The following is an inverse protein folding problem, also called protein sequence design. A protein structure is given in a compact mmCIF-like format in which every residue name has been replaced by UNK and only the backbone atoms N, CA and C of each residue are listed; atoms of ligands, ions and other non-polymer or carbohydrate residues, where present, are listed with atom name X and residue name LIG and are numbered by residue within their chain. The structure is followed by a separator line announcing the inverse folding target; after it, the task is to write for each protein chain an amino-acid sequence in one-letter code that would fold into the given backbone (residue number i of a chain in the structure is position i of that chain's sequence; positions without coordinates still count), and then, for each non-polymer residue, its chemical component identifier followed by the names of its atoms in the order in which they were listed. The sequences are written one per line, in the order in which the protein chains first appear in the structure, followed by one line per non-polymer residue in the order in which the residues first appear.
data_IF_529788056687
#
_entry.id   IF_529788056687
#
_cell.length_a   1.000
_cell.length_b   1.000
_cell.length_c   1.000
_cell.angle_alpha   90.00
_cell.angle_beta   90.00
_cell.angle_gamma   90.00
#
_symmetry.space_group_name_H-M   'P 1'
#
loop_
_entity.id
_entity.type
_entity.pdbx_description
1 polymer ?
#
# COMPACT_ATOMS: atom_id res chain seq x y z
N UNK A 1 15.57 5.05 -7.95
CA UNK A 1 15.93 3.64 -8.21
C UNK A 1 15.20 2.72 -7.96
N UNK A 2 15.45 1.64 -8.67
CA UNK A 2 14.23 0.49 -8.24
C UNK A 2 14.41 -0.09 -7.05
N UNK A 3 15.64 -0.07 -5.44
CA UNK A 3 15.37 0.13 -4.18
C UNK A 3 13.98 0.39 -3.55
N UNK A 4 13.93 -0.54 -2.23
CA UNK A 4 13.01 -0.59 -1.48
C UNK A 4 13.46 0.61 -0.43
N UNK A 5 14.77 0.87 0.08
CA UNK A 5 15.21 1.91 0.46
C UNK A 5 15.89 2.57 -0.28
N UNK A 6 15.82 4.54 -0.45
CA UNK A 6 16.43 5.11 -0.98
C UNK A 6 17.84 5.19 -0.36
N UNK A 7 19.08 5.41 -0.98
CA UNK A 7 20.71 5.49 -0.44
C UNK A 7 20.86 6.54 0.04
N UNK A 8 20.01 7.64 1.04
CA UNK A 8 20.54 8.56 1.30
C UNK A 8 20.10 8.54 2.81
N UNK A 9 20.88 8.89 3.45
CA UNK A 9 21.63 9.19 4.70
C UNK A 9 21.59 8.33 6.21
N UNK A 10 22.88 7.70 6.25
CA UNK A 10 23.03 7.31 7.79
C UNK A 10 23.56 8.28 8.00
N UNK A 11 23.24 9.10 9.15
CA UNK A 11 23.98 9.76 9.63
C UNK A 11 24.77 9.30 10.98
N UNK A 12 26.06 9.41 10.91
CA UNK A 12 26.27 8.59 12.00
C UNK A 12 27.77 8.85 12.87
N UNK A 13 28.56 8.99 13.80
CA UNK A 13 28.54 9.91 14.86
C UNK A 13 29.30 10.69 15.22
N UNK A 14 29.66 11.67 15.81
CA UNK A 14 30.50 12.94 16.32
C UNK A 14 31.13 12.31 17.25
N UNK A 15 32.53 12.21 17.18
CA UNK A 15 33.76 12.45 18.29
C UNK A 15 34.85 12.80 18.17
N UNK A 16 35.58 13.57 17.60
CA UNK A 16 37.02 13.79 17.71
C UNK A 16 37.99 13.52 19.49
N UNK A 17 39.10 13.24 19.66
CA UNK A 17 40.06 14.21 19.20
C UNK A 17 41.50 12.75 19.13
N UNK A 18 42.33 13.42 18.45
CA UNK A 18 43.83 12.79 18.55
C UNK A 18 43.97 11.10 18.58
N UNK A 19 45.18 11.08 17.70
CA UNK A 19 46.77 11.43 17.78
C UNK A 19 47.56 10.80 16.27
N UNK A 20 48.44 11.41 15.94
CA UNK A 20 49.76 11.44 15.05
C UNK A 20 49.81 10.57 14.32
N UNK A 21 50.12 11.85 13.35
CA UNK A 21 51.34 12.05 11.97
C UNK A 21 52.42 10.88 11.21
N UNK A 22 52.11 10.40 10.09
CA UNK A 22 53.34 10.37 9.38
C UNK A 22 53.28 10.38 8.13
N UNK A 23 53.87 11.64 7.54
CA UNK A 23 53.39 12.12 6.13
C UNK A 23 54.36 11.10 5.17
N UNK A 24 53.57 10.66 4.24
CA UNK A 24 53.95 10.04 2.96
C UNK A 24 54.11 10.87 1.73
N UNK A 25 54.90 10.76 1.13
CA UNK A 25 54.98 11.68 -0.05
C UNK A 25 54.18 10.97 -1.58
N UNK A 26 53.29 11.06 -1.82
CA UNK A 26 52.15 11.02 -3.47
C UNK A 26 51.19 11.79 -3.38
N UNK A 27 50.77 12.89 -3.40
CA UNK A 27 49.66 13.36 -3.76
C UNK A 27 48.92 12.19 -4.93
N UNK A 28 48.14 11.93 -4.71
CA UNK A 28 46.92 11.74 -5.05
C UNK A 28 45.63 11.44 -4.37
N UNK A 29 44.80 12.05 -4.34
CA UNK A 29 43.37 12.69 -3.42
C UNK A 29 43.28 11.04 -4.34
N UNK A 30 42.32 10.33 -3.39
CA UNK A 30 41.54 9.18 -4.07
C UNK A 30 39.94 9.82 -3.91
N UNK A 31 39.64 10.28 -4.61
CA UNK A 31 38.29 11.23 -5.21
C UNK A 31 37.40 9.64 -4.41
N UNK A 32 36.71 9.85 -3.15
CA UNK A 32 34.96 9.21 -3.88
C UNK A 32 33.83 9.28 -4.48
N UNK A 33 34.33 8.84 -5.75
CA UNK A 33 33.32 9.31 -6.93
C UNK A 33 32.28 8.18 -6.52
N UNK A 34 30.95 8.78 -5.33
CA UNK A 34 30.06 8.28 -4.66
C UNK A 34 29.06 8.85 -5.94
N UNK A 35 29.06 8.98 -6.50
CA UNK A 35 28.13 9.88 -8.04
C UNK A 35 27.87 8.12 -8.99
N UNK A 36 26.82 8.61 -9.99
CA UNK A 36 25.36 7.78 -10.64
C UNK A 36 25.96 6.17 -11.10
N UNK A 37 26.90 5.72 -10.95
CA UNK A 37 27.54 4.04 -11.24
C UNK A 37 26.87 3.71 -10.28
N UNK A 38 26.38 4.00 -9.07
CA UNK A 38 25.74 2.78 -8.52
C UNK A 38 24.06 3.19 -8.77
N UNK A 39 23.91 3.51 -8.90
CA UNK A 39 22.25 3.85 -9.67
C UNK A 39 22.24 2.93 -11.07
N UNK A 40 23.02 2.74 -11.68
CA UNK A 40 22.95 2.83 -12.72
C UNK A 40 23.24 1.11 -12.76
N UNK A 41 24.53 0.17 -11.94
CA UNK A 41 24.43 -0.83 -11.47
C UNK A 41 23.13 -1.34 -10.47
N UNK A 42 22.23 -0.70 -9.87
CA UNK A 42 20.75 -1.37 -9.16
C UNK A 42 19.59 -1.36 -10.70
N UNK A 43 19.93 -0.26 -11.60
CA UNK A 43 18.96 -0.36 -12.75
C UNK A 43 19.35 -1.58 -13.67
N UNK A 44 20.72 -2.10 -13.91
CA UNK A 44 21.16 -3.10 -14.21
C UNK A 44 20.90 -4.33 -13.74
N UNK A 45 20.94 -4.61 -12.65
CA UNK A 45 20.51 -5.44 -11.32
C UNK A 45 19.87 -6.24 -11.33
N UNK A 46 18.24 -4.75 -11.25
CA UNK A 46 17.13 -5.29 -11.55
C UNK A 46 16.13 -6.12 -12.45
N UNK A 47 15.72 -6.68 -11.71
CA UNK A 47 14.32 -7.92 -12.87
C UNK A 47 14.02 -6.80 -14.14
N UNK A 48 13.88 -7.15 -15.00
CA UNK A 48 12.98 -6.52 -16.63
C UNK A 48 12.08 -6.98 -16.58
N UNK A 49 10.90 -6.00 -16.94
CA UNK A 49 9.88 -6.29 -17.29
C UNK A 49 9.44 -6.73 -18.97
N UNK A 50 8.48 -6.89 -19.48
CA UNK A 50 8.41 -7.72 -20.92
C UNK A 50 8.70 -5.67 -21.37
N UNK A 51 9.16 -5.94 -22.57
CA UNK A 51 9.62 -4.91 -23.61
C UNK A 51 8.47 -4.03 -23.90
N UNK A 52 7.35 -4.71 -24.25
CA UNK A 52 6.20 -3.65 -24.58
C UNK A 52 5.66 -2.44 -23.38
N UNK A 53 6.50 -2.49 -22.10
CA UNK A 53 6.52 -1.70 -21.06
C UNK A 53 7.07 -0.19 -21.24
N UNK A 54 7.83 -0.40 -22.27
CA UNK A 54 8.74 0.68 -22.33
C UNK A 54 7.65 1.39 -24.07
N UNK A 55 7.07 0.48 -24.40
CA UNK A 55 5.99 1.70 -25.58
C UNK A 55 5.29 2.53 -25.02
N UNK A 56 5.35 3.88 -25.92
CA UNK A 56 4.53 4.96 -25.27
C UNK A 56 3.56 5.04 -25.11
N UNK A 57 2.40 4.11 -25.83
CA UNK A 57 0.61 3.79 -25.82
C UNK A 57 0.88 2.72 -24.24
N UNK A 58 1.87 2.06 -23.96
CA UNK A 58 1.87 1.63 -22.23
C UNK A 58 2.08 2.24 -21.21
N UNK A 59 3.31 3.41 -21.76
CA UNK A 59 3.05 4.18 -20.62
C UNK A 59 1.72 5.38 -19.81
N UNK A 60 1.27 5.70 -21.16
CA UNK A 60 -0.23 6.17 -20.59
C UNK A 60 -0.92 5.49 -19.73
N UNK A 61 -1.29 4.25 -20.44
CA UNK A 61 -1.79 3.25 -19.75
C UNK A 61 -2.00 2.82 -18.29
N UNK A 62 -0.17 2.79 -17.93
CA UNK A 62 0.18 2.55 -16.77
C UNK A 62 0.29 3.50 -15.93
N UNK A 63 -0.01 4.64 -16.38
CA UNK A 63 0.18 6.45 -15.65
C UNK A 63 -1.19 6.21 -14.78
N UNK A 64 -2.44 6.09 -16.00
CA UNK A 64 -3.24 5.95 -14.74
C UNK A 64 -3.88 4.82 -14.07
N UNK A 65 -3.57 3.30 -14.78
CA UNK A 65 -3.53 2.53 -13.48
C UNK A 65 -2.41 2.51 -12.18
N UNK A 66 -1.55 2.98 -12.55
CA UNK A 66 -0.68 3.25 -11.25
C UNK A 66 -1.07 4.04 -10.19
N UNK A 67 -2.16 5.43 -10.85
CA UNK A 67 -2.08 6.65 -10.09
C UNK A 67 -3.86 5.75 -9.56
N UNK A 68 -4.38 5.28 -9.88
CA UNK A 68 -5.26 3.99 -9.49
C UNK A 68 -5.40 3.85 -8.23
N UNK A 69 -3.95 2.83 -8.22
CA UNK A 69 -3.94 1.63 -7.36
C UNK A 69 -3.09 2.84 -6.21
N UNK A 70 -2.11 3.62 -6.40
CA UNK A 70 -1.62 4.55 -5.33
C UNK A 70 -3.14 5.29 -4.72
N UNK A 71 -4.22 5.93 -5.28
CA UNK A 71 -5.62 6.30 -4.62
C UNK A 71 -6.10 5.64 -2.91
N UNK A 72 -6.20 3.92 -4.26
CA UNK A 72 -6.59 3.07 -3.75
C UNK A 72 -5.79 2.37 -2.12
N UNK A 73 -4.95 2.39 -2.54
CA UNK A 73 -3.99 2.02 -1.31
C UNK A 73 -3.69 2.89 -0.25
N UNK A 74 -3.28 4.48 -0.60
CA UNK A 74 -3.34 5.28 -0.05
C UNK A 74 -4.84 5.57 1.19
N UNK A 75 -5.86 4.93 0.51
CA UNK A 75 -6.89 4.83 1.10
C UNK A 75 -6.79 3.43 2.28
N UNK A 76 -6.67 2.95 1.68
CA UNK A 76 -6.72 1.42 2.47
C UNK A 76 -5.74 1.81 3.75
N UNK A 77 -4.67 2.46 3.74
CA UNK A 77 -3.16 2.58 5.08
C UNK A 77 -4.27 3.88 5.54
N UNK A 78 -5.17 4.59 5.32
CA UNK A 78 -5.32 5.79 5.93
C UNK A 78 -4.17 6.92 5.59
N UNK A 79 -3.56 7.09 4.35
CA UNK A 79 -2.71 8.21 3.88
C UNK A 79 -3.25 9.03 3.15
N UNK A 80 -3.32 10.37 3.84
CA UNK A 80 -4.59 11.34 2.99
C UNK A 80 -3.37 12.15 2.70
N UNK A 81 -3.71 13.57 1.79
CA UNK A 81 -2.68 14.60 1.37
C UNK A 81 -2.05 14.20 0.11
N UNK A 82 -2.17 13.29 -0.50
CA UNK A 82 -0.93 12.57 -1.65
C UNK A 82 -1.18 13.23 -2.67
N UNK A 83 -0.02 14.30 -3.26
CA UNK A 83 -0.23 14.53 -4.22
C UNK A 83 0.30 14.02 -5.80
N UNK A 84 0.62 12.49 -5.43
CA UNK A 84 0.34 11.63 -6.75
C UNK A 84 -0.86 11.36 -6.63
N UNK A 85 -2.00 11.00 -5.61
CA UNK A 85 -3.43 10.56 -5.43
C UNK A 85 -4.23 11.63 -6.29
N UNK A 86 -4.01 13.01 -6.01
CA UNK A 86 -4.67 13.85 -6.62
C UNK A 86 -4.89 14.46 -8.14
N UNK A 87 -5.71 13.74 -8.98
CA UNK A 87 -6.34 14.73 -10.03
C UNK A 87 -6.63 15.64 -9.54
N UNK A 88 -6.53 17.41 -9.44
CA UNK A 88 -6.93 18.30 -9.20
C UNK A 88 -8.19 18.09 -10.34
N UNK A 89 -8.89 17.70 -10.32
CA UNK A 89 -10.26 17.92 -11.28
C UNK A 89 -11.25 18.75 -10.26
N UNK A 90 -11.25 18.57 -9.48
CA UNK A 90 -11.90 19.30 -8.12
C UNK A 90 -11.60 20.91 -8.24
N UNK A 91 -12.23 22.05 -9.37
CA UNK A 91 -12.28 23.46 -8.96
C UNK A 91 -11.92 24.38 -10.54
N UNK A 92 -12.07 23.38 -11.51
CA UNK A 92 -12.60 24.53 -12.85
C UNK A 92 -13.55 23.89 -13.98
N UNK A 93 -14.71 24.01 -13.55
CA UNK A 93 -15.84 23.62 -13.75
C UNK A 93 -16.12 24.93 -14.79
N UNK A 94 -15.04 25.80 -15.01
CA UNK A 94 -15.27 26.98 -16.24
C UNK A 94 -14.78 26.96 -17.53
N UNK A 95 -15.51 25.93 -18.43
CA UNK A 95 -15.63 26.31 -20.01
C UNK A 95 -14.02 25.60 -20.76
N UNK A 96 -15.02 24.90 -21.73
CA UNK A 96 -14.09 24.84 -22.93
C UNK A 96 -14.27 23.21 -23.29
N UNK A 97 -14.88 22.32 -23.61
CA UNK A 97 -14.54 21.83 -25.15
C UNK A 97 -13.08 22.40 -25.97
N UNK A 98 -12.21 21.78 -26.50
CA UNK A 98 -11.02 21.91 -27.33
C UNK A 98 -9.91 21.99 -25.81
N UNK A 99 -9.45 20.67 -25.69
CA UNK A 99 -7.97 20.69 -24.61
C UNK A 99 -7.50 18.97 -25.79
N UNK A 100 -6.74 18.42 -26.88
CA UNK A 100 -6.30 17.46 -27.02
C UNK A 100 -5.88 16.38 -25.96
N UNK A 101 -5.85 15.28 -25.86
CA UNK A 101 -6.03 14.47 -24.93
C UNK A 101 -4.52 14.68 -24.60
N UNK A 102 -4.26 14.62 -23.97
CA UNK A 102 -2.74 14.96 -22.66
C UNK A 102 -3.23 14.39 -21.76
N UNK A 103 -2.08 13.53 -21.39
CA UNK A 103 -2.15 12.70 -20.36
C UNK A 103 -2.21 12.96 -19.00
N UNK A 104 -2.23 12.56 -17.53
CA UNK A 104 -1.79 12.68 -16.69
C UNK A 104 -0.95 13.79 -16.42
N UNK A 105 -0.75 14.83 -15.89
CA UNK A 105 0.44 15.78 -14.92
C UNK A 105 0.19 16.30 -13.76
N UNK A 106 1.15 15.73 -12.74
CA UNK A 106 1.35 16.32 -11.84
C UNK A 106 1.93 17.59 -11.16
N UNK A 107 1.87 18.24 -10.44
CA UNK A 107 2.49 19.51 -10.52
C UNK A 107 2.92 19.48 -8.96
N UNK A 108 4.49 19.36 -8.76
CA UNK A 108 4.97 19.28 -7.38
C UNK A 108 5.60 20.91 -7.10
N UNK A 109 4.75 21.18 -6.40
CA UNK A 109 5.12 22.34 -5.67
C UNK A 109 5.99 22.47 -4.74
N UNK A 110 7.89 22.79 -4.96
CA UNK A 110 8.44 22.25 -3.45
C UNK A 110 8.72 23.62 -3.01
N UNK A 111 9.72 23.66 -1.91
CA UNK A 111 10.25 25.17 -1.70
C UNK A 111 10.87 26.01 -2.11
N UNK A 112 11.38 25.56 -3.53
CA UNK A 112 12.27 26.74 -4.21
C UNK A 112 11.80 26.38 -5.73
N UNK A 113 10.79 25.38 -6.01
CA UNK A 113 10.94 25.19 -7.23
C UNK A 113 9.56 24.57 -7.93
N UNK A 114 8.81 24.65 -8.59
CA UNK A 114 7.50 24.05 -8.79
C UNK A 114 7.94 22.85 -10.27
N UNK A 115 7.28 21.70 -10.19
CA UNK A 115 8.31 21.11 -11.30
C UNK A 115 6.80 20.21 -11.65
N UNK A 116 6.53 20.30 -13.09
CA UNK A 116 5.55 19.26 -13.43
C UNK A 116 6.22 17.79 -14.07
N UNK A 117 5.43 16.73 -13.83
CA UNK A 117 5.80 14.92 -13.92
C UNK A 117 4.65 14.81 -15.04
N UNK A 118 5.37 14.43 -15.57
CA UNK A 118 4.44 13.62 -16.78
C UNK A 118 5.16 12.31 -17.55
N UNK A 119 4.11 11.67 -18.07
CA UNK A 119 4.71 10.32 -18.85
C UNK A 119 5.72 9.59 -17.54
N UNK A 120 6.86 9.34 -19.01
CA UNK A 120 7.78 8.37 -18.11
C UNK A 120 8.06 9.15 -16.78
N UNK A 121 8.20 9.97 -16.39
CA UNK A 121 9.21 10.66 -15.19
C UNK A 121 7.52 10.55 -14.03
N UNK A 122 6.44 10.99 -14.20
CA UNK A 122 5.34 10.87 -13.51
C UNK A 122 5.08 9.05 -13.27
N UNK A 123 5.17 8.36 -14.58
CA UNK A 123 4.99 6.91 -13.85
C UNK A 123 6.17 6.18 -12.96
N UNK A 124 7.18 6.45 -13.50
CA UNK A 124 8.60 5.97 -12.17
C UNK A 124 8.33 6.32 -10.95
N UNK A 125 7.74 7.90 -10.78
CA UNK A 125 7.19 8.45 -9.07
C UNK A 125 6.37 7.68 -8.81
N UNK A 126 5.44 7.64 -9.60
CA UNK A 126 3.82 6.62 -8.99
C UNK A 126 4.38 5.07 -8.55
N UNK A 127 5.32 4.41 -9.71
CA UNK A 127 6.21 3.06 -9.19
C UNK A 127 6.86 3.09 -8.37
N UNK A 128 7.42 4.03 -8.27
CA UNK A 128 8.81 3.95 -6.96
C UNK A 128 8.18 3.83 -5.40
N UNK A 129 6.86 5.26 -6.12
CA UNK A 129 5.50 5.11 -4.19
C UNK A 129 5.38 4.28 -4.05
N UNK A 130 4.64 3.02 -5.13
CA UNK A 130 3.92 1.72 -5.09
C UNK A 130 4.78 1.28 -4.32
N UNK A 131 6.23 0.53 -4.94
CA UNK A 131 6.86 0.15 -4.09
C UNK A 131 7.55 0.44 -2.75
N UNK A 132 7.82 1.47 -2.63
CA UNK A 132 8.31 2.03 -1.59
C UNK A 132 7.54 2.08 0.04
N UNK A 133 6.08 2.37 -0.36
CA UNK A 133 5.28 2.56 0.58
C UNK A 133 4.28 1.61 0.34
N UNK A 134 4.10 1.15 -0.63
CA UNK A 134 3.19 -0.31 -0.51
C UNK A 134 3.61 -1.66 -0.67
N UNK A 135 4.86 -1.27 -0.85
CA UNK A 135 5.47 -2.64 -1.44
C UNK A 135 4.84 -3.63 -2.65
N UNK A 136 4.49 -2.72 -3.72
CA UNK A 136 3.75 -3.30 -4.81
C UNK A 136 4.55 -3.05 -5.65
N UNK A 137 5.56 -4.32 -6.58
CA UNK A 137 6.10 -4.52 -7.79
C UNK A 137 5.20 -4.38 -8.56
N UNK A 138 4.54 -3.21 -9.39
CA UNK A 138 4.18 -3.19 -10.35
C UNK A 138 4.32 -3.51 -11.72
N UNK A 139 5.16 -3.94 -12.25
CA UNK A 139 5.64 -4.87 -13.49
C UNK A 139 5.93 -6.12 -12.97
N UNK A 140 6.59 -6.49 -11.19
CA UNK A 140 6.71 -7.60 -10.97
C UNK A 140 4.80 -8.14 -10.88
N UNK A 141 3.69 -7.63 -11.11
CA UNK A 141 3.11 -8.46 -10.29
C UNK A 141 2.42 -9.21 -9.03
N UNK A 142 3.31 -8.62 -8.28
CA UNK A 142 3.24 -8.53 -6.98
C UNK A 142 3.28 -7.83 -5.86
N UNK A 143 2.40 -7.83 -4.51
CA UNK A 143 2.62 -7.13 -3.27
C UNK A 143 2.72 -7.99 -2.42
N UNK A 144 3.48 -7.21 -1.71
CA UNK A 144 4.05 -7.72 -0.21
C UNK A 144 4.09 -6.87 0.89
N UNK A 145 3.87 -7.52 2.01
CA UNK A 145 3.51 -6.38 3.39
C UNK A 145 5.71 -5.88 4.15
N UNK A 146 6.13 -6.91 3.32
CA UNK A 146 7.74 -6.85 4.07
C UNK A 146 8.65 -6.54 2.15
N UNK A 147 8.45 -5.25 1.61
CA UNK A 147 9.34 -5.34 0.31
C UNK A 147 10.35 -6.03 1.02
N UNK A 148 10.89 -5.98 0.25
CA UNK A 148 12.99 -6.76 0.25
C UNK A 148 13.32 -6.80 -1.71
N UNK A 149 14.82 -6.33 -1.36
CA UNK A 149 15.22 -5.91 -3.02
C UNK A 149 15.01 -4.56 -3.93
N UNK A 150 15.03 -5.65 -5.20
CA UNK A 150 14.49 -4.60 -6.34
C UNK A 150 13.24 -4.77 -7.20
N UNK A 151 12.40 -3.61 -6.91
CA UNK A 151 11.18 -4.06 -8.24
C UNK A 151 11.96 -4.37 -9.67
N UNK A 152 10.55 -5.06 -10.37
CA UNK A 152 10.86 -4.73 -11.73
C UNK A 152 10.96 -3.73 -12.40
N UNK A 153 12.18 -3.13 -13.17
CA UNK A 153 11.66 -2.02 -14.25
C UNK A 153 11.66 -2.35 -15.80
N UNK A 154 11.26 -1.35 -16.35
CA UNK A 154 11.18 -1.05 -17.63
C UNK A 154 12.52 -2.11 -18.10
N UNK A 155 12.41 -2.93 -19.66
CA UNK A 155 13.22 -2.99 -20.32
C UNK A 155 13.62 -2.17 -21.21
N UNK A 156 15.35 -1.78 -21.49
CA UNK A 156 16.04 -1.23 -22.13
C UNK A 156 15.66 -1.17 -23.88
N UNK A 157 15.08 -0.23 -24.97
CA UNK A 157 14.87 -0.95 -25.93
C UNK A 157 15.35 -1.19 -26.89
N UNK A 158 16.56 -2.41 -26.63
CA UNK A 158 17.39 -3.41 -27.10
C UNK A 158 16.72 -4.39 -27.61
N UNK A 159 16.48 -4.36 -28.92
CA UNK A 159 15.72 -5.87 -29.66
C UNK A 159 16.41 -7.21 -29.22
N UNK A 160 15.24 -7.57 -28.21
CA UNK A 160 15.52 -8.56 -27.32
C UNK A 160 14.36 -9.78 -28.27
N UNK A 161 15.24 -10.88 -29.05
CA UNK A 161 14.73 -11.98 -29.59
C UNK A 161 14.61 -12.88 -29.17
N UNK A 162 14.04 -13.21 -27.59
CA UNK A 162 14.00 -14.20 -27.07
C UNK A 162 12.43 -15.02 -27.58
N UNK A 163 12.64 -15.85 -28.08
CA UNK A 163 11.93 -16.92 -28.54
C UNK A 163 10.58 -17.65 -27.79
N UNK A 164 10.78 -17.36 -26.33
CA UNK A 164 10.27 -18.21 -25.22
C UNK A 164 9.42 -17.22 -24.34
N UNK A 165 9.73 -16.12 -24.74
CA UNK A 165 8.50 -14.54 -23.73
C UNK A 165 6.89 -14.91 -24.31
N UNK A 166 6.74 -14.42 -23.16
CA UNK A 166 4.78 -14.61 -23.56
C UNK A 166 4.82 -13.53 -24.52
N UNK A 167 3.49 -13.53 -25.44
CA UNK A 167 3.44 -12.44 -26.55
C UNK A 167 3.63 -11.05 -25.51
N UNK A 168 3.64 -10.42 -26.31
CA UNK A 168 3.62 -8.37 -25.57
C UNK A 168 1.48 -8.50 -24.99
N UNK A 169 1.16 -8.80 -25.88
CA UNK A 169 -0.28 -9.21 -25.92
C UNK A 169 -0.77 -9.40 -24.67
N UNK A 170 -0.47 -11.02 -24.26
CA UNK A 170 -0.53 -11.72 -22.80
C UNK A 170 -0.13 -11.46 -21.96
N UNK A 171 0.67 -10.67 -21.71
CA UNK A 171 1.63 -9.64 -21.13
C UNK A 171 0.88 -9.01 -20.23
N UNK A 172 0.51 -7.68 -21.39
CA UNK A 172 -0.36 -6.78 -20.97
C UNK A 172 -1.66 -7.07 -20.54
N UNK A 173 -1.86 -7.95 -20.99
CA UNK A 173 -3.60 -8.75 -20.66
C UNK A 173 -3.85 -9.18 -18.90
N UNK A 174 -2.03 -10.35 -18.66
CA UNK A 174 -2.19 -10.11 -17.49
C UNK A 174 -1.59 -9.24 -16.72
N UNK A 175 -0.97 -8.54 -16.93
CA UNK A 175 -0.98 -7.13 -16.12
C UNK A 175 -2.13 -6.67 -15.54
N UNK A 176 -3.10 -6.18 -16.51
CA UNK A 176 -3.88 -5.21 -16.42
C UNK A 176 -5.21 -5.86 -15.31
N UNK A 177 -5.53 -7.42 -15.88
CA UNK A 177 -6.56 -8.11 -15.14
C UNK A 177 -5.41 -8.58 -13.60
N UNK A 178 -4.50 -8.66 -13.39
CA UNK A 178 -4.04 -8.35 -12.34
C UNK A 178 -4.56 -7.17 -11.41
N UNK A 179 -4.16 -5.98 -12.04
CA UNK A 179 -3.90 -4.73 -11.23
C UNK A 179 -5.40 -4.19 -11.28
N UNK A 180 -6.44 -4.39 -12.09
CA UNK A 180 -7.63 -4.39 -12.16
C UNK A 180 -8.45 -5.54 -10.87
N UNK A 181 -8.05 -6.59 -10.85
CA UNK A 181 -8.82 -7.35 -9.70
C UNK A 181 -8.24 -7.14 -8.45
N UNK A 182 -7.10 -6.25 -7.81
CA UNK A 182 -6.91 -5.39 -7.20
C UNK A 182 -7.14 -4.38 -6.68
N UNK A 183 -8.03 -3.67 -8.13
CA UNK A 183 -8.48 -2.10 -7.89
C UNK A 183 -9.97 -2.87 -7.12
N UNK A 184 -10.45 -3.89 -7.58
CA UNK A 184 -11.84 -4.44 -7.13
C UNK A 184 -12.12 -4.82 -5.65
N UNK A 185 -10.79 -6.00 -5.36
CA UNK A 185 -10.87 -6.50 -4.50
C UNK A 185 -10.01 -5.84 -3.16
N UNK A 186 -10.35 -6.35 -2.02
CA UNK A 186 -9.86 -5.11 -0.70
C UNK A 186 -8.20 -5.63 -0.11
N UNK A 187 -7.90 -5.13 0.54
CA UNK A 187 -6.50 -5.27 0.89
C UNK A 187 -6.46 -6.80 1.47
N UNK A 188 -5.39 -7.26 0.90
CA UNK A 188 -5.03 -8.97 1.19
C UNK A 188 -4.96 -9.63 2.49
N UNK A 189 -3.82 -8.34 3.46
CA UNK A 189 -4.15 -8.67 4.59
C UNK A 189 -5.76 -8.48 5.46
N UNK A 190 -6.51 -7.69 5.08
CA UNK A 190 -8.05 -7.07 5.76
C UNK A 190 -8.81 -8.77 5.68
N UNK A 191 -8.16 -9.21 4.30
CA UNK A 191 -9.39 -10.01 3.81
C UNK A 191 -9.00 -11.72 4.81
N UNK A 192 -7.48 -11.72 4.94
CA UNK A 192 -7.43 -12.51 5.95
C UNK A 192 -7.53 -12.34 7.58
N UNK A 193 -8.03 -11.32 8.28
CA UNK A 193 -7.82 -10.79 9.29
C UNK A 193 -9.48 -11.10 9.55
N UNK A 194 -9.99 -11.14 8.33
CA UNK A 194 -12.12 -10.95 8.64
C UNK A 194 -12.10 -10.92 9.40
N UNK A 195 -12.31 -9.40 9.83
CA UNK A 195 -12.75 -8.63 11.27
C UNK A 195 -14.06 -8.99 11.76
N UNK A 196 -14.94 -8.45 10.16
CA UNK A 196 -16.32 -8.21 10.35
C UNK A 196 -16.79 -9.64 10.05
N UNK A 197 -16.25 -10.86 10.16
CA UNK A 197 -16.94 -12.39 10.21
C UNK A 197 -16.62 -12.46 11.68
N UNK A 198 -15.59 -12.17 12.36
CA UNK A 198 -15.20 -12.44 13.73
C UNK A 198 -16.47 -11.81 14.73
N UNK A 199 -16.51 -9.93 14.04
CA UNK A 199 -17.39 -9.40 14.82
C UNK A 199 -18.89 -9.65 15.03
N UNK A 200 -19.39 -10.21 13.31
CA UNK A 200 -20.66 -10.55 13.46
C UNK A 200 -21.03 -12.02 14.00
N UNK A 201 -19.88 -13.01 14.32
CA UNK A 201 -19.47 -14.21 14.89
C UNK A 201 -20.21 -13.88 16.52
N UNK A 202 -19.48 -12.56 16.56
CA UNK A 202 -19.29 -12.29 18.44
C UNK A 202 -20.41 -11.59 19.12
N UNK A 203 -21.45 -11.09 18.12
CA UNK A 203 -22.73 -10.67 17.83
C UNK A 203 -23.77 -12.04 18.49
N UNK A 204 -23.53 -12.83 17.49
CA UNK A 204 -24.46 -13.94 17.26
C UNK A 204 -24.70 -14.75 18.59
N UNK A 205 -23.09 -14.60 18.99
CA UNK A 205 -22.72 -15.74 19.75
C UNK A 205 -22.89 -15.31 21.57
N UNK A 206 -23.37 -13.62 21.67
CA UNK A 206 -23.50 -12.69 22.63
C UNK A 206 -24.82 -12.48 22.81
N UNK A 207 -26.14 -12.42 21.78
CA UNK A 207 -27.28 -12.98 21.88
C UNK A 207 -27.92 -13.45 22.74
N UNK A 208 -27.57 -14.47 23.26
CA UNK A 208 -27.67 -15.31 24.64
C UNK A 208 -27.44 -14.90 26.11
N UNK A 209 -26.69 -14.12 25.86
CA UNK A 209 -26.27 -13.46 27.05
C UNK A 209 -27.24 -11.58 27.56
N UNK A 210 -28.35 -11.46 26.17
CA UNK A 210 -28.71 -10.02 26.39
C UNK A 210 -29.79 -10.49 26.77
N UNK A 211 -30.25 -10.16 28.17
CA UNK A 211 -31.49 -10.28 28.83
C UNK A 211 -32.23 -9.31 28.46
N UNK A 212 -33.76 -9.44 27.48
CA UNK A 212 -35.21 -8.92 27.17
C UNK A 212 -35.59 -8.68 28.50
N UNK A 213 -36.21 -7.44 29.35
CA UNK A 213 -36.85 -7.26 30.66
C UNK A 213 -37.86 -6.35 30.05
N UNK A 214 -38.81 -6.23 30.83
CA UNK A 214 -40.23 -5.57 30.21
C UNK A 214 -40.17 -4.94 31.45
N UNK A 215 -40.15 -3.34 31.60
CA UNK A 215 -40.53 -2.09 32.27
C UNK A 215 -41.72 -1.68 32.17
N UNK A 216 -42.15 -1.35 33.41
CA UNK A 216 -43.79 -1.34 33.62
C UNK A 216 -43.88 0.46 32.88
N UNK A 217 -42.74 1.59 33.27
CA UNK A 217 -42.64 2.62 32.93
C UNK A 217 -41.93 3.16 31.81
N UNK A 218 -41.03 2.48 30.76
CA UNK A 218 -40.06 2.42 30.42
C UNK A 218 -40.31 1.45 28.94
N UNK A 219 -40.77 0.86 29.09
CA UNK A 219 -41.59 -0.52 28.09
C UNK A 219 -40.23 -1.44 27.95
N UNK A 220 -39.15 -1.80 27.17
CA UNK A 220 -38.40 -2.58 26.80
C UNK A 220 -37.05 -2.17 27.65
N UNK A 221 -36.14 -3.10 28.52
CA UNK A 221 -35.03 -2.91 28.65
C UNK A 221 -34.25 -4.05 28.56
N UNK A 222 -33.33 -3.78 28.56
CA UNK A 222 -31.71 -5.11 28.10
C UNK A 222 -31.11 -4.61 29.37
N UNK A 223 -30.45 -6.34 30.11
CA UNK A 223 -29.80 -6.62 31.05
C UNK A 223 -28.74 -7.54 30.45
N UNK A 224 -27.97 -7.25 31.11
CA UNK A 224 -26.23 -8.39 30.67
C UNK A 224 -26.40 -9.43 31.19
N UNK A 225 -26.15 -11.01 30.80
CA UNK A 225 -26.74 -11.51 31.20
C UNK A 225 -25.19 -12.21 31.52
N UNK A 226 -23.90 -12.00 31.61
CA UNK A 226 -22.43 -12.44 32.17
C UNK A 226 -22.77 -12.52 33.49
N UNK A 227 -22.34 -13.79 34.08
CA UNK A 227 -22.15 -13.99 35.77
C UNK A 227 -21.93 -12.90 36.09
N UNK A 228 -22.32 -12.38 37.72
CA UNK A 228 -22.23 -10.87 38.53
C UNK A 228 -22.10 -10.18 37.65
N UNK A 229 -23.18 -10.14 36.81
CA UNK A 229 -23.21 -8.77 36.01
C UNK A 229 -24.79 -8.50 36.16
N UNK A 230 -25.26 -6.99 36.52
CA UNK A 230 -26.39 -6.63 36.74
C UNK A 230 -26.75 -5.52 36.42
N UNK A 231 -26.03 -5.06 35.27
CA UNK A 231 -26.17 -3.90 34.56
C UNK A 231 -27.53 -4.03 33.43
N UNK A 232 -28.15 -3.00 33.62
CA UNK A 232 -29.25 -2.56 32.76
C UNK A 232 -29.35 -1.53 31.65
N UNK A 233 -29.17 -1.74 30.21
CA UNK A 233 -29.73 -0.80 29.29
C UNK A 233 -31.01 0.17 28.85
N UNK A 234 -30.90 0.57 27.64
CA UNK A 234 -31.90 1.17 27.26
C UNK A 234 -32.31 0.31 25.89
N UNK A 235 -31.09 -0.04 25.12
CA UNK A 235 -31.32 -1.25 23.80
C UNK A 235 -30.12 -2.60 23.72
N UNK A 236 -30.39 -3.06 22.87
CA UNK A 236 -29.57 -4.60 23.46
C UNK A 236 -28.09 -4.06 22.48
N UNK A 237 -27.87 -3.24 21.58
CA UNK A 237 -26.44 -2.81 21.54
C UNK A 237 -25.84 -2.27 22.30
N UNK A 238 -26.26 -1.75 23.43
CA UNK A 238 -25.47 -1.29 24.74
C UNK A 238 -24.77 -2.46 25.81
N UNK A 239 -25.42 -3.74 25.73
CA UNK A 239 -25.65 -4.54 26.25
C UNK A 239 -24.21 -5.22 25.36
N UNK A 240 -24.23 -5.41 23.93
CA UNK A 240 -23.10 -6.01 22.97
C UNK A 240 -21.84 -5.33 23.53
N UNK A 241 -21.63 -4.35 23.25
CA UNK A 241 -21.46 -2.71 23.76
C UNK A 241 -20.84 -3.06 25.05
N UNK A 242 -21.35 -3.12 26.05
CA UNK A 242 -20.65 -3.76 27.18
C UNK A 242 -20.22 -4.94 27.39
N UNK A 243 -21.04 -6.49 26.70
CA UNK A 243 -19.86 -7.33 26.51
C UNK A 243 -18.76 -7.27 26.06
N UNK A 244 -18.59 -6.66 25.10
CA UNK A 244 -17.40 -6.61 24.85
C UNK A 244 -15.90 -6.31 25.30
N UNK A 245 -16.22 -4.94 26.12
CA UNK A 245 -15.57 -4.06 27.09
C UNK A 245 -15.27 -4.61 28.48
N UNK A 246 -16.59 -5.48 29.24
CA UNK A 246 -16.47 -5.55 30.52
C UNK A 246 -16.51 -6.84 31.01
N UNK A 247 -16.59 -7.96 29.83
CA UNK A 247 -16.26 -9.55 29.66
C UNK A 247 -15.81 -9.75 28.80
N UNK A 248 -14.31 -9.26 28.38
CA UNK A 248 -13.40 -9.68 27.15
C UNK A 248 -13.29 -11.08 27.09
N UNK A 249 -12.98 -11.92 28.58
CA UNK A 249 -12.82 -13.54 28.49
C UNK A 249 -13.88 -13.82 27.61
N UNK A 250 -15.33 -13.67 28.00
CA UNK A 250 -16.55 -14.58 27.62
C UNK A 250 -16.41 -14.29 26.27
N UNK A 251 -16.09 -12.98 25.64
CA UNK A 251 -16.42 -12.84 24.20
C UNK A 251 -15.07 -13.68 23.08
N UNK A 252 -13.82 -13.80 23.83
CA UNK A 252 -12.12 -15.21 23.64
C UNK A 252 -13.02 -16.10 23.57
N UNK A 253 -13.85 -16.64 24.86
CA UNK A 253 -14.59 -17.90 24.65
C UNK A 253 -15.04 -18.15 23.38
N UNK A 254 -16.51 -17.47 24.04
CA UNK A 254 -17.26 -17.64 22.44
C UNK A 254 -16.98 -17.67 21.18
N UNK A 255 -15.83 -17.02 20.65
CA UNK A 255 -15.31 -16.56 19.29
C UNK A 255 -14.23 -17.17 19.10
N UNK A 256 -13.81 -18.52 19.83
CA UNK A 256 -12.21 -19.10 19.78
C UNK A 256 -12.29 -20.25 18.83
N UNK A 257 -13.72 -20.90 18.47
CA UNK A 257 -13.79 -21.61 17.54
C UNK A 257 -13.23 -21.20 15.80
N UNK A 258 -14.18 -19.93 15.84
CA UNK A 258 -14.35 -19.14 14.38
C UNK A 258 -13.37 -18.79 13.98
N UNK A 259 -12.29 -18.32 15.43
CA UNK A 259 -10.76 -17.63 15.41
C UNK A 259 -9.75 -18.64 14.81
N UNK A 260 -9.82 -20.00 15.03
CA UNK A 260 -9.42 -21.13 15.14
C UNK A 260 -9.46 -21.50 13.61
N UNK A 261 -10.67 -21.59 13.21
CA UNK A 261 -10.94 -22.53 12.04
C UNK A 261 -10.70 -21.18 10.77
N UNK A 262 -10.88 -19.88 10.89
CA UNK A 262 -10.51 -18.80 10.32
C UNK A 262 -8.36 -18.82 10.26
N UNK A 263 -8.01 -19.31 10.83
CA UNK A 263 -6.48 -19.16 11.09
C UNK A 263 -5.91 -20.51 10.11
N UNK A 264 -6.94 -21.70 10.71
CA UNK A 264 -6.78 -22.69 9.82
C UNK A 264 -6.80 -22.61 8.42
N UNK A 265 -7.75 -22.11 7.79
CA UNK A 265 -8.61 -21.92 6.83
C UNK A 265 -7.35 -20.68 5.86
N UNK A 266 -6.50 -19.65 6.64
CA UNK A 266 -5.92 -19.01 6.13
C UNK A 266 -4.63 -19.80 5.70
N UNK A 267 -3.81 -20.59 6.45
CA UNK A 267 -2.65 -21.21 6.29
C UNK A 267 -2.56 -22.02 5.27
N UNK A 268 -4.28 -23.16 5.21
CA UNK A 268 -4.24 -24.18 4.06
C UNK A 268 -3.81 -23.63 2.95
#
# INVERSE_FOLDING_TARGET
GPGVTALSSKPGPGSEPNSEDEADATGKRRRHGRGPARENELLSAAPKAHPVSAEPRRIHMDVEQAQALVRKLDAEKGIEDNVLSSVDQDKLDVDKSHGGSMGPIVIIRGLSTVKGLEGVELLDTLITYLWRIHGLDYYGMTETSEPKGLRHVRAENKSYNETNAPSGSEWEKKLDTCWQGRLERQDPLEIMTAKDKIDAAAVEALDPFVRKIRDEKYGWKYGCGAKGCTKLFHAAEFVHKHLKLKHPELVMELTSKVREDLYFQNYM
#
